data_IF_553870545071
#
_entry.id   IF_553870545071
#
_cell.length_a   1.000
_cell.length_b   1.000
_cell.length_c   1.000
_cell.angle_alpha   90.00
_cell.angle_beta   90.00
_cell.angle_gamma   90.00
#
_symmetry.space_group_name_H-M   'P 1'
#
loop_
_entity.id
_entity.type
_entity.pdbx_description
1 polymer ?
#
# COMPACT_ATOMS: atom_id res chain seq x y z
N UNK A 1 -17.07 27.58 98.94
CA UNK A 1 -15.92 26.65 96.85
C UNK A 1 -16.87 26.53 95.93
N UNK A 2 -16.65 27.50 94.61
CA UNK A 2 -17.37 27.99 93.42
C UNK A 2 -16.50 27.09 92.75
N UNK A 3 -17.50 26.14 92.01
CA UNK A 3 -16.87 25.26 90.89
C UNK A 3 -17.45 25.75 89.44
N UNK A 4 -16.28 26.24 88.48
CA UNK A 4 -16.85 27.17 86.94
C UNK A 4 -16.80 26.09 86.31
N UNK A 5 -17.98 25.49 85.57
CA UNK A 5 -17.96 25.00 84.45
C UNK A 5 -17.69 25.32 82.95
N UNK A 6 -17.07 24.79 82.48
CA UNK A 6 -16.87 25.22 80.89
C UNK A 6 -17.70 24.72 79.97
N UNK A 7 -18.66 25.31 78.89
CA UNK A 7 -19.37 24.73 77.95
C UNK A 7 -18.57 24.91 77.12
N UNK A 8 -18.03 23.66 76.60
CA UNK A 8 -17.47 23.70 75.27
C UNK A 8 -18.45 24.33 74.14
N UNK A 9 -18.09 24.67 73.44
CA UNK A 9 -18.55 25.15 72.09
C UNK A 9 -18.34 24.38 70.88
N UNK A 10 -19.57 23.64 69.89
CA UNK A 10 -19.24 22.58 68.75
C UNK A 10 -19.12 23.79 67.92
N UNK A 11 -17.85 22.95 67.18
CA UNK A 11 -17.66 23.56 66.00
C UNK A 11 -17.86 22.97 64.79
N UNK A 12 -18.48 24.11 63.58
CA UNK A 12 -19.07 23.62 62.36
C UNK A 12 -18.17 23.15 61.67
N UNK A 13 -18.84 22.04 60.85
CA UNK A 13 -17.84 20.98 59.90
C UNK A 13 -18.12 21.65 58.70
N UNK A 14 -17.14 22.20 58.38
CA UNK A 14 -17.12 22.77 56.82
C UNK A 14 -16.98 21.82 56.14
N UNK A 15 -18.16 20.90 55.29
CA UNK A 15 -17.79 20.03 53.77
C UNK A 15 -17.07 20.78 53.08
N UNK A 16 -15.77 20.50 52.53
CA UNK A 16 -15.38 20.96 51.37
C UNK A 16 -15.88 20.12 50.20
N UNK A 17 -16.95 20.66 49.75
CA UNK A 17 -16.92 20.10 48.36
C UNK A 17 -15.90 20.25 47.15
N UNK A 18 -15.29 19.00 47.11
CA UNK A 18 -14.58 19.30 46.04
C UNK A 18 -15.12 18.70 44.64
N UNK A 19 -15.40 19.72 44.08
CA UNK A 19 -15.61 19.80 42.54
C UNK A 19 -14.57 19.67 41.75
N UNK A 20 -14.67 18.53 41.36
CA UNK A 20 -13.75 17.77 40.01
C UNK A 20 -14.02 18.66 38.75
N UNK A 21 -13.30 19.92 38.28
CA UNK A 21 -13.54 19.87 36.91
C UNK A 21 -13.19 18.91 35.72
N UNK A 22 -13.78 18.03 35.76
CA UNK A 22 -13.41 17.35 34.29
C UNK A 22 -13.35 18.24 33.29
N UNK A 23 -12.46 18.84 33.12
CA UNK A 23 -12.39 19.21 31.55
C UNK A 23 -12.23 18.32 30.40
N UNK A 24 -12.56 18.35 29.19
CA UNK A 24 -12.65 17.51 28.20
C UNK A 24 -11.18 17.39 27.68
N UNK A 25 -10.46 16.33 27.91
CA UNK A 25 -9.60 16.11 26.76
C UNK A 25 -10.05 16.17 25.49
N UNK A 26 -9.15 16.98 24.93
CA UNK A 26 -9.19 17.22 23.47
C UNK A 26 -8.33 16.72 22.71
N UNK A 27 -8.69 15.06 22.70
CA UNK A 27 -7.86 14.57 21.82
C UNK A 27 -7.62 15.70 20.54
N UNK A 28 -6.67 15.74 20.53
CA UNK A 28 -5.61 16.56 19.36
C UNK A 28 -5.53 15.16 18.07
N UNK A 29 -6.13 15.20 17.24
CA UNK A 29 -6.03 13.93 16.04
C UNK A 29 -4.70 14.49 15.78
N UNK A 30 -4.10 13.42 15.79
CA UNK A 30 -2.43 13.38 15.42
C UNK A 30 -2.33 13.78 13.63
N UNK A 31 -1.77 14.04 12.98
CA UNK A 31 -1.81 14.46 11.53
C UNK A 31 -1.58 12.98 10.77
N UNK A 32 -2.65 12.68 9.51
CA UNK A 32 -2.96 11.43 9.01
C UNK A 32 -1.70 10.91 8.46
N UNK A 33 -1.23 9.76 8.82
CA UNK A 33 0.33 9.05 8.09
C UNK A 33 -0.36 9.15 6.17
N UNK A 34 0.72 9.38 5.33
CA UNK A 34 0.64 9.68 4.61
C UNK A 34 1.25 8.73 3.34
N UNK A 35 1.01 7.84 2.92
CA UNK A 35 1.75 6.81 2.16
C UNK A 35 1.17 6.83 0.46
N UNK A 36 2.30 7.12 -0.27
CA UNK A 36 2.33 6.94 -1.87
C UNK A 36 2.39 5.84 -2.17
N UNK A 37 1.82 5.09 -3.32
CA UNK A 37 1.50 3.74 -3.77
C UNK A 37 1.84 3.84 -5.57
N UNK A 38 3.54 3.69 -6.07
CA UNK A 38 3.76 3.51 -7.03
C UNK A 38 4.19 2.13 -7.52
N UNK A 39 3.78 1.56 -8.94
CA UNK A 39 3.75 0.87 -9.67
C UNK A 39 4.04 0.98 -11.02
N UNK A 40 4.36 -0.64 -12.03
CA UNK A 40 4.70 -0.41 -12.94
C UNK A 40 5.04 0.26 -13.81
N UNK A 41 6.68 1.14 -13.25
CA UNK A 41 7.58 2.41 -13.87
C UNK A 41 8.18 1.70 -14.96
N UNK A 42 8.46 0.55 -15.43
CA UNK A 42 9.44 0.20 -16.14
C UNK A 42 8.99 0.34 -17.83
N UNK A 43 9.80 0.57 -18.26
CA UNK A 43 9.81 0.18 -20.04
C UNK A 43 9.62 -0.58 -20.74
N UNK A 44 9.43 -0.80 -21.96
CA UNK A 44 10.25 -1.35 -22.83
C UNK A 44 11.50 -2.94 -22.59
N UNK A 45 11.16 -3.63 -22.71
CA UNK A 45 12.48 -5.23 -22.01
C UNK A 45 13.14 -4.81 -22.36
N UNK A 46 14.38 -4.69 -21.65
CA UNK A 46 16.04 -4.10 -21.54
C UNK A 46 16.46 -3.19 -20.93
N UNK A 47 15.37 -2.22 -21.49
CA UNK A 47 15.27 -0.32 -21.00
C UNK A 47 15.87 0.01 -19.84
N UNK A 48 16.79 0.47 -19.74
CA UNK A 48 17.91 1.68 -18.84
C UNK A 48 16.91 2.90 -18.67
N UNK A 49 16.22 3.37 -19.37
CA UNK A 49 15.29 4.33 -19.92
C UNK A 49 14.03 4.12 -19.31
N UNK A 50 13.60 5.43 -18.56
CA UNK A 50 11.99 5.59 -18.18
C UNK A 50 11.45 6.97 -18.83
N UNK A 51 10.24 6.41 -18.58
CA UNK A 51 9.38 7.71 -19.74
C UNK A 51 9.34 8.63 -18.69
N UNK A 52 9.02 9.99 -19.26
CA UNK A 52 8.73 11.48 -18.41
C UNK A 52 7.50 11.39 -17.48
N UNK A 53 6.77 11.03 -17.40
CA UNK A 53 5.85 10.50 -15.97
C UNK A 53 6.13 9.65 -15.19
N UNK A 54 7.63 9.15 -14.86
CA UNK A 54 8.21 8.56 -14.09
C UNK A 54 9.24 9.78 -13.19
N UNK A 55 9.93 10.63 -14.01
CA UNK A 55 10.37 11.53 -13.54
C UNK A 55 9.56 12.42 -12.76
N UNK A 56 8.34 13.21 -13.81
CA UNK A 56 7.00 13.90 -13.17
C UNK A 56 6.40 13.24 -11.62
N UNK A 57 6.48 12.25 -11.62
CA UNK A 57 5.55 11.77 -10.61
C UNK A 57 6.49 12.04 -9.65
N UNK A 58 7.85 11.27 -9.70
CA UNK A 58 9.24 11.78 -8.38
C UNK A 58 9.42 13.33 -8.03
N UNK A 59 9.53 13.98 -8.75
CA UNK A 59 9.50 15.04 -8.54
C UNK A 59 8.00 15.62 -7.75
N UNK A 60 7.30 15.52 -7.82
CA UNK A 60 5.79 15.60 -7.17
C UNK A 60 5.65 14.85 -5.75
N UNK A 61 5.86 13.31 -5.83
CA UNK A 61 6.59 12.87 -4.87
C UNK A 61 7.45 13.36 -3.50
N UNK A 62 8.46 14.05 -4.74
CA UNK A 62 9.24 14.42 -3.84
C UNK A 62 8.91 15.71 -2.57
N UNK A 63 8.28 16.54 -3.41
CA UNK A 63 7.55 17.80 -2.99
C UNK A 63 6.45 17.45 -1.83
N UNK A 64 5.48 16.11 -2.30
CA UNK A 64 4.17 15.97 -0.97
C UNK A 64 5.02 15.08 0.11
N UNK A 65 6.14 14.73 0.30
CA UNK A 65 6.85 14.55 1.30
C UNK A 65 5.87 13.39 2.44
N UNK A 66 5.63 12.38 1.95
CA UNK A 66 4.96 11.48 2.40
C UNK A 66 6.17 10.40 3.57
N UNK A 67 5.38 9.88 4.71
CA UNK A 67 6.15 9.35 5.26
C UNK A 67 6.43 7.73 4.73
N UNK A 68 6.00 7.42 3.50
CA UNK A 68 5.78 6.00 3.26
C UNK A 68 6.05 6.22 1.41
N UNK A 69 6.89 5.75 0.92
CA UNK A 69 6.72 5.18 -0.73
C UNK A 69 6.50 3.82 -0.65
N UNK A 70 5.55 3.18 -1.25
CA UNK A 70 5.18 1.73 -1.82
C UNK A 70 5.42 1.62 -3.07
N UNK A 71 6.37 0.88 -3.44
CA UNK A 71 6.50 0.04 -4.99
C UNK A 71 5.63 -1.35 -5.01
N UNK A 72 4.59 -1.54 -5.75
CA UNK A 72 3.95 -2.63 -6.11
C UNK A 72 4.31 -3.48 -7.19
N UNK A 73 5.37 -3.40 -7.38
CA UNK A 73 6.77 -4.21 -8.39
C UNK A 73 6.51 -3.50 -10.10
N UNK A 74 7.54 -4.58 -10.44
CA UNK A 74 7.46 -4.06 -11.79
C UNK A 74 8.56 -2.36 -12.06
N UNK A 75 9.24 -2.59 -11.13
CA UNK A 75 10.49 -1.63 -11.33
C UNK A 75 11.10 -1.26 -12.63
N UNK A 76 11.97 -2.67 -12.83
CA UNK A 76 12.71 -2.99 -14.02
C UNK A 76 11.93 -3.59 -15.32
N UNK A 77 12.39 -3.68 -16.10
CA UNK A 77 12.02 -4.75 -17.59
C UNK A 77 12.53 -5.62 -17.93
N UNK A 78 12.72 -6.94 -17.00
CA UNK A 78 12.68 -8.06 -17.39
C UNK A 78 11.87 -8.82 -18.12
N UNK A 79 12.25 -9.77 -17.88
CA UNK A 79 11.64 -11.28 -18.76
C UNK A 79 11.44 -10.61 -20.00
N UNK A 80 12.85 -10.52 -20.73
CA UNK A 80 12.69 -10.67 -22.13
C UNK A 80 13.58 -12.24 -22.84
N UNK A 81 13.07 -12.58 -23.58
CA UNK A 81 13.84 -13.82 -24.35
C UNK A 81 14.18 -13.25 -25.96
N UNK A 82 15.07 -13.29 -25.75
CA UNK A 82 16.45 -14.10 -24.84
C UNK A 82 16.45 -14.16 -23.89
N UNK A 83 17.05 -14.52 -22.82
CA UNK A 83 17.38 -13.75 -21.72
C UNK A 83 18.71 -12.94 -21.67
N UNK A 84 17.99 -11.55 -20.73
CA UNK A 84 19.04 -11.01 -20.33
C UNK A 84 20.12 -10.82 -20.19
N UNK A 85 21.49 -10.79 -19.72
CA UNK A 85 22.63 -10.78 -19.53
C UNK A 85 22.33 -10.61 -17.58
N UNK A 86 23.73 -10.99 -16.99
CA UNK A 86 23.80 -10.10 -15.54
C UNK A 86 23.83 -8.60 -15.69
N UNK A 87 24.86 -7.96 -16.70
CA UNK A 87 25.50 -6.71 -17.08
C UNK A 87 24.12 -6.22 -17.13
N UNK A 88 23.21 -6.35 -18.06
CA UNK A 88 21.82 -5.64 -18.84
C UNK A 88 20.99 -5.41 -17.80
N UNK A 89 20.94 -6.41 -16.39
CA UNK A 89 19.78 -6.29 -15.90
C UNK A 89 20.58 -5.29 -14.66
N UNK A 90 21.84 -5.67 -14.62
CA UNK A 90 22.43 -4.67 -12.99
C UNK A 90 22.26 -3.03 -13.54
N UNK A 91 22.52 -2.91 -14.89
CA UNK A 91 22.59 -1.84 -16.03
C UNK A 91 21.14 -0.89 -15.67
N UNK A 92 19.87 -2.15 -15.60
CA UNK A 92 18.25 -1.38 -15.59
C UNK A 92 18.39 -0.95 -14.25
N UNK A 93 18.81 -1.71 -13.02
CA UNK A 93 18.79 -1.53 -11.61
C UNK A 93 19.31 -0.05 -11.43
N UNK A 94 20.87 0.16 -11.81
CA UNK A 94 21.30 1.37 -11.88
C UNK A 94 20.46 2.17 -12.09
N UNK A 95 20.13 2.59 -13.26
CA UNK A 95 19.03 3.36 -13.70
C UNK A 95 17.62 3.51 -12.83
N UNK A 96 17.14 2.30 -12.43
CA UNK A 96 16.32 2.23 -11.29
C UNK A 96 16.35 3.27 -10.47
N UNK A 97 17.56 2.86 -9.59
CA UNK A 97 17.91 3.88 -8.16
C UNK A 97 18.40 5.41 -8.75
N UNK A 98 18.96 5.61 -9.64
CA UNK A 98 19.07 6.77 -10.21
C UNK A 98 18.13 7.68 -9.96
N UNK A 99 16.87 7.13 -10.85
CA UNK A 99 15.37 7.59 -11.11
C UNK A 99 14.67 8.10 -9.69
N UNK A 100 14.64 6.70 -8.87
CA UNK A 100 13.19 6.31 -7.90
C UNK A 100 13.83 6.49 -6.51
N UNK A 101 14.83 5.52 -6.24
CA UNK A 101 15.27 5.00 -5.06
C UNK A 101 16.24 6.19 -4.12
N UNK A 102 17.13 6.50 -5.09
CA UNK A 102 18.49 7.53 -4.59
C UNK A 102 17.48 8.91 -4.43
N UNK A 103 17.08 9.10 -5.09
CA UNK A 103 15.78 10.80 -5.09
C UNK A 103 15.16 10.48 -3.76
N UNK A 104 14.48 9.21 -2.75
CA UNK A 104 13.89 8.77 -2.03
C UNK A 104 14.57 8.79 -1.08
N UNK A 105 15.40 8.32 -1.30
CA UNK A 105 16.61 8.65 0.11
C UNK A 105 17.49 9.25 0.22
N UNK A 106 17.79 10.29 -0.27
CA UNK A 106 18.45 11.29 -0.22
C UNK A 106 17.41 12.56 0.40
N UNK A 107 16.02 12.17 0.18
CA UNK A 107 14.93 13.25 1.00
C UNK A 107 14.50 12.74 2.03
N UNK A 108 15.22 11.60 2.66
CA UNK A 108 14.66 10.60 3.95
C UNK A 108 13.57 10.07 3.95
N UNK A 109 12.99 9.51 2.73
CA UNK A 109 11.68 8.88 2.37
C UNK A 109 11.36 7.38 2.60
N UNK A 110 11.22 6.83 3.75
CA UNK A 110 11.45 5.47 3.69
C UNK A 110 10.37 4.99 2.08
N UNK A 111 11.12 3.87 1.50
CA UNK A 111 10.65 3.21 0.39
C UNK A 111 10.97 1.38 0.68
N UNK A 112 9.59 1.06 0.60
CA UNK A 112 9.70 -0.48 0.22
C UNK A 112 9.24 -0.52 -0.78
N UNK A 113 9.10 -2.53 -0.99
CA UNK A 113 8.89 -2.86 -2.42
C UNK A 113 8.39 -4.33 -2.26
N UNK A 114 7.72 -4.70 -3.43
CA UNK A 114 7.36 -5.81 -3.58
C UNK A 114 8.17 -6.54 -4.85
N UNK A 115 8.09 -7.87 -5.55
CA UNK A 115 8.81 -8.08 -6.45
C UNK A 115 7.19 -8.09 -7.23
N UNK A 116 7.90 -7.40 -8.63
CA UNK A 116 7.26 -7.66 -9.96
C UNK A 116 7.44 -9.04 -10.85
N UNK A 117 6.52 -9.00 -11.43
CA UNK A 117 7.20 -10.00 -12.51
C UNK A 117 8.06 -9.72 -13.43
N UNK A 118 8.50 -8.64 -13.88
CA UNK A 118 9.41 -8.25 -14.45
C UNK A 118 10.89 -8.02 -14.02
N UNK A 119 10.74 -8.02 -12.80
CA UNK A 119 12.07 -7.51 -11.80
C UNK A 119 12.22 -8.75 -10.58
N UNK A 120 11.37 -9.53 -10.09
CA UNK A 120 11.37 -10.71 -9.10
C UNK A 120 10.68 -11.65 -9.39
N UNK A 121 10.82 -11.98 -10.77
CA UNK A 121 9.58 -13.09 -11.03
C UNK A 121 10.13 -14.64 -10.29
N UNK A 122 8.98 -15.34 -9.96
CA UNK A 122 9.11 -16.59 -9.03
C UNK A 122 9.05 -17.64 -10.10
N UNK A 123 8.98 -17.45 -11.19
CA UNK A 123 9.16 -18.42 -12.91
C UNK A 123 10.14 -18.95 -12.59
N UNK A 124 11.01 -20.01 -13.37
CA UNK A 124 12.17 -20.57 -12.80
C UNK A 124 13.04 -20.23 -14.26
N UNK A 125 12.68 -20.34 -15.26
CA UNK A 125 13.04 -19.12 -16.22
C UNK A 125 13.48 -17.83 -16.24
N UNK A 126 13.72 -17.68 -15.00
CA UNK A 126 13.86 -16.10 -14.72
C UNK A 126 14.62 -16.14 -13.50
N UNK A 127 15.43 -17.29 -12.72
CA UNK A 127 15.72 -16.96 -11.50
C UNK A 127 17.02 -16.32 -11.36
N UNK A 128 17.73 -15.80 -12.39
CA UNK A 128 18.87 -14.68 -12.47
C UNK A 128 18.23 -13.43 -11.92
N UNK A 129 17.24 -12.83 -12.72
CA UNK A 129 16.52 -11.61 -12.95
C UNK A 129 15.83 -11.26 -11.17
N UNK A 130 15.58 -12.49 -10.55
CA UNK A 130 14.99 -12.94 -9.37
C UNK A 130 16.48 -13.06 -8.27
N UNK A 131 17.39 -13.43 -8.22
CA UNK A 131 18.49 -13.36 -7.54
C UNK A 131 18.84 -12.08 -7.38
N UNK A 132 19.18 -11.33 -8.79
CA UNK A 132 19.68 -9.81 -9.19
C UNK A 132 18.55 -8.73 -8.18
N UNK A 133 17.32 -9.10 -8.30
CA UNK A 133 16.59 -8.58 -7.50
C UNK A 133 16.82 -8.63 -5.77
N UNK A 134 17.28 -9.65 -5.32
CA UNK A 134 17.58 -9.78 -4.18
C UNK A 134 18.84 -9.18 -3.55
N UNK A 135 19.50 -9.00 -4.75
CA UNK A 135 20.97 -8.50 -4.78
C UNK A 135 20.74 -7.26 -4.32
N UNK A 136 19.78 -6.41 -5.18
CA UNK A 136 19.35 -5.27 -4.96
C UNK A 136 19.10 -4.75 -3.69
N UNK A 137 17.80 -5.42 -2.66
CA UNK A 137 17.18 -5.26 -2.34
C UNK A 137 17.50 -5.76 -0.34
N UNK A 138 18.18 -6.48 -0.52
CA UNK A 138 18.75 -7.14 0.69
C UNK A 138 19.90 -6.08 1.34
N UNK A 139 20.71 -5.61 0.87
CA UNK A 139 21.52 -4.40 2.09
C UNK A 139 20.86 -2.98 2.01
N UNK A 140 19.61 -2.75 1.23
CA UNK A 140 19.15 -1.40 1.53
C UNK A 140 17.85 -1.69 2.47
N UNK A 141 18.33 -0.35 3.78
CA UNK A 141 17.48 -0.32 5.03
C UNK A 141 16.13 0.64 3.99
N UNK A 142 14.30 -0.09 4.04
CA UNK A 142 13.84 0.57 3.64
C UNK A 142 13.03 1.79 4.98
N UNK A 143 13.80 2.28 5.53
CA UNK A 143 13.35 2.98 6.81
C UNK A 143 12.16 2.80 7.72
N UNK A 144 11.47 1.37 8.16
CA UNK A 144 10.69 0.58 8.30
C UNK A 144 11.15 -0.20 9.27
N UNK A 145 10.60 -0.19 10.87
CA UNK A 145 10.63 -1.31 11.30
C UNK A 145 9.78 -2.64 11.01
N UNK A 146 10.97 -3.42 10.93
CA UNK A 146 10.53 -5.04 10.33
C UNK A 146 9.75 -5.92 11.63
N UNK A 147 8.41 -6.32 11.26
CA UNK A 147 7.93 -7.30 12.56
C UNK A 147 8.14 -8.74 12.19
N UNK A 148 8.25 -8.69 10.96
CA UNK A 148 8.55 -10.42 9.96
C UNK A 148 9.87 -10.36 8.92
N UNK A 149 10.59 -10.20 9.03
CA UNK A 149 11.57 -10.68 7.33
C UNK A 149 12.24 -11.55 6.88
N UNK A 150 11.68 -12.63 7.78
CA UNK A 150 12.10 -14.18 7.21
C UNK A 150 11.83 -14.33 5.34
N UNK A 151 11.27 -13.58 4.61
CA UNK A 151 11.31 -14.09 3.29
C UNK A 151 11.58 -12.55 3.01
N UNK A 152 12.52 -11.49 3.49
CA UNK A 152 12.91 -10.30 2.45
C UNK A 152 13.92 -10.90 1.73
N UNK A 153 13.50 -10.37 0.79
CA UNK A 153 12.89 -8.76 0.21
C UNK A 153 12.06 -9.50 -0.93
N UNK A 154 11.08 -10.55 -0.34
CA UNK A 154 9.92 -11.27 -1.49
C UNK A 154 9.38 -10.98 -0.84
N UNK A 155 9.04 -11.57 0.35
CA UNK A 155 7.76 -10.99 1.48
C UNK A 155 8.18 -11.16 2.27
N UNK A 156 7.58 -9.87 3.65
CA UNK A 156 7.66 -9.38 4.96
C UNK A 156 6.54 -8.53 5.51
N UNK A 157 6.56 -8.53 7.00
CA UNK A 157 5.92 -7.36 7.60
C UNK A 157 6.74 -6.61 8.18
N UNK A 158 6.14 -5.17 8.05
CA UNK A 158 6.35 -4.16 9.16
C UNK A 158 5.09 -3.11 9.48
N UNK A 159 5.51 -2.30 10.36
CA UNK A 159 4.75 -1.58 11.24
C UNK A 159 5.37 0.00 10.58
N UNK A 160 4.27 1.14 10.75
CA UNK A 160 4.54 2.71 10.30
C UNK A 160 3.53 2.95 10.86
N UNK A 161 3.35 3.80 12.30
CA UNK A 161 2.63 4.47 13.12
C UNK A 161 1.79 3.48 13.45
N UNK A 162 0.20 3.52 13.64
CA UNK A 162 -0.90 2.42 13.89
C UNK A 162 -1.27 1.92 12.62
N UNK A 163 -0.06 0.94 11.74
CA UNK A 163 -0.64 0.61 10.70
C UNK A 163 0.34 -0.61 10.24
N UNK A 164 -0.20 -1.86 10.06
CA UNK A 164 0.57 -3.20 9.93
C UNK A 164 0.46 -3.07 8.08
N UNK A 165 1.99 -3.27 7.47
CA UNK A 165 1.79 -3.43 5.98
C UNK A 165 2.40 -4.78 6.43
N UNK A 166 2.08 -5.42 5.19
CA UNK A 166 2.51 -7.35 3.93
C UNK A 166 2.68 -6.84 3.42
N UNK A 167 4.10 -7.11 2.61
CA UNK A 167 4.51 -7.28 0.99
C UNK A 167 3.98 -8.94 1.40
N UNK A 168 3.70 -9.29 -0.26
CA UNK A 168 3.27 -10.79 -0.65
C UNK A 168 4.26 -11.03 -1.95
N UNK A 169 4.68 -11.99 -2.23
CA UNK A 169 5.54 -12.48 -3.07
C UNK A 169 4.17 -13.14 -4.30
N UNK A 170 3.78 -12.16 -5.12
CA UNK A 170 2.61 -12.70 -5.99
C UNK A 170 3.21 -11.99 -7.68
N UNK A 171 4.35 -12.68 -7.98
CA UNK A 171 4.88 -12.54 -9.12
C UNK A 171 4.30 -13.46 -10.41
N UNK A 172 3.35 -14.91 -10.14
CA UNK A 172 3.27 -15.66 -10.71
C UNK A 172 1.92 -15.60 -10.81
N UNK A 173 0.88 -15.89 -11.31
CA UNK A 173 -0.64 -16.01 -11.94
C UNK A 173 -0.52 -17.58 -11.61
N UNK A 174 -2.06 -16.98 -10.71
CA UNK A 174 -2.51 -18.50 -9.79
C UNK A 174 -2.17 -18.57 -8.14
N UNK A 175 -2.54 -19.08 -7.87
CA UNK A 175 -2.64 -19.45 -6.20
C UNK A 175 -1.40 -19.00 -5.59
N UNK A 176 -1.35 -18.41 -4.37
CA UNK A 176 0.15 -18.12 -3.67
C UNK A 176 0.39 -19.58 -3.30
N UNK A 177 1.77 -20.09 -2.84
CA UNK A 177 2.33 -21.00 -2.37
C UNK A 177 1.66 -21.36 -1.10
N UNK A 178 1.20 -22.74 -0.67
CA UNK A 178 0.84 -22.76 0.95
C UNK A 178 1.77 -22.47 1.58
N UNK A 179 2.98 -22.49 1.68
CA UNK A 179 3.88 -22.06 2.56
C UNK A 179 3.71 -20.18 3.17
N UNK A 180 3.41 -19.80 1.84
CA UNK A 180 3.27 -18.30 1.86
C UNK A 180 1.96 -18.05 2.49
N UNK A 181 0.65 -18.92 2.62
CA UNK A 181 -0.36 -18.69 2.94
C UNK A 181 -0.17 -18.73 4.26
N UNK A 182 0.40 -20.01 4.88
CA UNK A 182 1.09 -20.37 6.51
C UNK A 182 1.10 -19.39 6.81
N UNK A 183 1.94 -18.53 6.18
CA UNK A 183 2.78 -17.44 6.70
C UNK A 183 2.50 -16.07 7.15
N UNK A 184 1.35 -15.68 5.55
CA UNK A 184 0.59 -14.95 6.04
C UNK A 184 -0.42 -14.73 7.30
N UNK A 185 -0.91 -16.52 7.39
CA UNK A 185 -2.08 -16.69 8.40
C UNK A 185 -1.40 -16.11 9.70
N UNK A 186 0.03 -16.34 9.61
CA UNK A 186 0.75 -16.38 11.18
C UNK A 186 1.23 -15.31 11.46
N UNK A 187 1.52 -13.83 10.62
CA UNK A 187 1.43 -12.80 10.79
C UNK A 187 0.32 -12.04 10.96
N UNK A 188 -0.51 -12.49 10.58
CA UNK A 188 -2.07 -11.70 10.84
C UNK A 188 -2.98 -12.18 12.24
N UNK A 189 -2.43 -13.49 12.64
CA UNK A 189 -3.01 -14.19 13.94
C UNK A 189 -2.06 -13.61 14.83
N UNK A 190 -0.71 -13.12 14.48
CA UNK A 190 0.20 -12.89 15.69
C UNK A 190 0.34 -11.45 16.02
N UNK A 191 -0.07 -10.21 15.03
CA UNK A 191 0.19 -8.88 15.15
C UNK A 191 -1.08 -8.20 14.57
N UNK A 192 -1.93 -8.88 13.78
CA UNK A 192 -3.28 -8.12 13.11
C UNK A 192 -3.88 -7.08 14.23
N UNK A 193 -4.05 -7.63 15.28
CA UNK A 193 -5.10 -7.13 16.53
C UNK A 193 -4.25 -6.00 17.45
N UNK A 194 -3.05 -5.76 16.85
CA UNK A 194 -2.36 -4.71 17.31
C UNK A 194 -2.39 -3.53 16.63
N UNK A 195 -2.57 -3.44 15.89
CA UNK A 195 -2.64 -2.21 14.71
C UNK A 195 -4.53 -1.97 14.29
N UNK A 196 -4.61 -1.33 14.64
CA UNK A 196 -5.49 -0.42 13.66
C UNK A 196 -6.28 -0.51 12.36
N UNK A 197 -5.41 -0.58 11.44
CA UNK A 197 -5.16 -0.89 9.98
C UNK A 197 -4.58 -1.47 9.71
N UNK A 198 -4.45 -2.67 8.43
CA UNK A 198 -3.96 -3.65 7.84
C UNK A 198 -3.99 -3.85 6.33
N UNK A 199 -2.95 -3.38 6.27
CA UNK A 199 -2.28 -3.30 4.35
C UNK A 199 -1.60 -4.37 4.16
N UNK A 200 -1.78 -4.77 2.98
CA UNK A 200 -1.61 -5.76 2.25
C UNK A 200 -1.31 -5.39 1.04
N UNK A 201 -0.36 -5.85 0.37
CA UNK A 201 0.10 -5.17 -1.16
C UNK A 201 0.99 -6.82 -1.72
N UNK A 202 0.57 -6.31 -3.26
CA UNK A 202 1.26 -7.25 -4.07
C UNK A 202 1.93 -6.83 -5.47
N UNK A 203 2.45 -7.58 -6.05
CA UNK A 203 2.36 -7.35 -7.81
C UNK A 203 0.57 -7.91 -8.50
N UNK A 204 0.65 -9.30 -8.89
CA UNK A 204 -0.51 -9.40 -9.66
C UNK A 204 -1.42 -9.27 -8.67
N UNK A 205 -2.99 -8.89 -8.91
CA UNK A 205 -3.95 -8.44 -8.21
C UNK A 205 -4.65 -9.46 -7.59
N UNK A 206 -5.31 -10.05 -6.84
CA UNK A 206 -5.96 -10.99 -6.20
C UNK A 206 -7.22 -11.11 -7.44
N UNK A 207 -8.05 -10.39 -8.24
CA UNK A 207 -8.84 -10.17 -8.96
C UNK A 207 -8.71 -9.06 -9.53
N UNK A 208 -9.51 -9.78 -11.39
CA UNK A 208 -8.98 -8.79 -12.83
C UNK A 208 -9.80 -7.69 -12.52
N UNK A 209 -9.12 -6.53 -13.05
CA UNK A 209 -9.23 -5.32 -13.25
C UNK A 209 -9.56 -4.58 -14.84
N UNK A 210 -8.41 -5.08 -15.44
CA UNK A 210 -8.28 -4.55 -16.75
C UNK A 210 -8.61 -5.40 -18.22
N UNK A 211 -9.19 -5.18 -19.33
CA UNK A 211 -9.27 -5.87 -20.44
C UNK A 211 -8.12 -6.24 -20.94
N UNK A 212 -7.98 -7.48 -21.46
CA UNK A 212 -6.47 -8.27 -21.81
C UNK A 212 -6.21 -8.79 -20.76
N UNK A 213 -6.17 -8.94 -19.71
CA UNK A 213 -5.94 -9.53 -18.17
C UNK A 213 -6.64 -10.57 -17.35
N UNK A 214 -7.80 -10.48 -17.97
CA UNK A 214 -8.83 -10.88 -17.76
C UNK A 214 -8.83 -12.82 -16.85
N UNK A 215 -7.05 -13.41 -17.16
CA UNK A 215 -6.54 -14.43 -16.76
C UNK A 215 -5.28 -14.30 -15.83
N UNK A 216 -4.51 -13.05 -15.82
CA UNK A 216 -3.61 -12.63 -15.41
C UNK A 216 -3.61 -12.26 -13.17
N UNK A 217 -4.55 -13.11 -13.26
CA UNK A 217 -4.56 -12.98 -11.25
C UNK A 217 -4.38 -13.91 -10.64
N UNK A 218 -4.59 -14.03 -9.19
CA UNK A 218 -3.86 -14.74 -8.12
C UNK A 218 -5.16 -15.63 -7.94
N UNK A 219 -6.56 -15.12 -8.01
CA UNK A 219 -7.83 -16.05 -8.11
C UNK A 219 -7.80 -16.88 -7.49
N UNK A 220 -7.40 -17.10 -5.84
CA UNK A 220 -7.74 -17.49 -4.51
C UNK A 220 -8.80 -17.10 -3.99
N UNK A 221 -9.97 -18.21 -3.85
CA UNK A 221 -10.76 -17.89 -2.52
C UNK A 221 -10.27 -17.67 -0.95
N UNK A 222 -9.54 -18.34 -1.06
CA UNK A 222 -8.81 -19.13 0.95
C UNK A 222 -8.15 -17.78 0.69
N UNK A 223 -7.18 -16.93 0.38
CA UNK A 223 -6.68 -15.88 0.48
C UNK A 223 -8.07 -14.77 0.68
N UNK A 224 -8.89 -14.44 -0.20
CA UNK A 224 -9.75 -13.68 0.26
C UNK A 224 -10.66 -13.84 1.58
N UNK A 225 -10.87 -15.11 1.60
CA UNK A 225 -11.38 -15.55 2.84
C UNK A 225 -10.63 -15.34 4.63
N UNK A 226 -9.10 -15.03 3.89
CA UNK A 226 -8.15 -14.90 5.15
C UNK A 226 -8.20 -13.25 5.13
N UNK A 227 -8.14 -12.66 3.91
CA UNK A 227 -8.35 -11.32 4.71
C UNK A 227 -9.20 -10.77 4.82
N UNK A 228 -10.66 -11.39 4.53
CA UNK A 228 -11.58 -11.06 5.67
C UNK A 228 -11.97 -11.18 6.76
N UNK A 229 -11.14 -12.59 7.02
CA UNK A 229 -11.42 -12.91 8.66
C UNK A 229 -10.40 -12.29 9.47
N UNK A 230 -9.44 -11.79 8.76
CA UNK A 230 -8.30 -10.98 9.49
C UNK A 230 -8.40 -9.46 9.56
N UNK A 231 -9.67 -9.02 9.17
CA UNK A 231 -10.12 -7.19 8.90
C UNK A 231 -9.25 -6.59 7.84
N UNK A 232 -8.60 -7.29 7.18
CA UNK A 232 -7.21 -6.27 6.19
C UNK A 232 -8.26 -5.30 5.54
N UNK A 233 -8.07 -4.04 5.57
CA UNK A 233 -8.48 -2.46 5.04
C UNK A 233 -8.31 -2.47 3.75
N UNK A 234 -6.97 -3.02 2.96
CA UNK A 234 -6.29 -2.69 2.38
C UNK A 234 -5.60 -3.69 1.10
N UNK A 235 -6.40 -4.36 0.03
CA UNK A 235 -4.98 -4.84 -0.53
C UNK A 235 -4.90 -3.93 -1.83
N UNK A 236 -3.93 -3.66 -2.05
CA UNK A 236 -3.12 -3.17 -3.74
C UNK A 236 -2.41 -3.81 -3.95
N UNK A 237 -2.27 -3.19 -5.51
CA UNK A 237 -1.72 -4.65 -6.23
C UNK A 237 -1.12 -3.71 -7.75
N UNK A 238 -0.75 -4.10 -8.41
CA UNK A 238 0.18 -2.89 -9.66
C UNK A 238 -0.35 -4.56 -10.81
N UNK A 239 0.64 -4.48 -11.81
CA UNK A 239 0.68 -5.76 -13.26
C UNK A 239 -0.46 -5.31 -13.90
N UNK A 240 -1.75 -4.54 -13.78
CA UNK A 240 -2.94 -4.32 -14.32
C UNK A 240 -2.78 -3.30 -15.07
N UNK A 241 -2.09 -2.38 -14.60
CA UNK A 241 -2.13 -0.82 -15.23
C UNK A 241 -3.07 -0.11 -15.40
N UNK A 242 -3.78 -0.29 -14.36
CA UNK A 242 -5.55 0.88 -14.41
C UNK A 242 -5.85 1.39 -13.12
N UNK A 243 -5.87 1.95 -12.77
CA UNK A 243 -6.39 2.60 -11.07
C UNK A 243 -7.92 2.18 -10.97
N UNK A 244 -8.33 1.48 -10.45
CA UNK A 244 -9.60 0.91 -10.12
C UNK A 244 -9.91 1.03 -8.12
N UNK A 245 -10.27 1.83 -7.56
CA UNK A 245 -10.57 1.57 -5.96
C UNK A 245 -12.08 0.49 -5.56
N UNK A 246 -11.71 -0.56 -5.93
CA UNK A 246 -12.95 -1.88 -5.70
C UNK A 246 -13.02 -1.94 -4.28
N UNK A 247 -14.00 -2.80 -4.56
CA UNK A 247 -13.99 -3.01 -2.69
C UNK A 247 -15.25 -4.81 -3.06
N UNK A 248 -14.75 -5.62 -1.68
CA UNK A 248 -15.90 -6.51 -2.10
C UNK A 248 -15.47 -7.01 -0.70
N UNK A 249 -16.83 -7.66 0.05
CA UNK A 249 -16.99 -7.94 1.57
C UNK A 249 -16.11 -7.43 2.72
N UNK A 250 -16.36 -5.93 2.62
CA UNK A 250 -15.36 -5.23 3.71
C UNK A 250 -13.97 -4.59 3.33
N UNK A 251 -13.56 -5.63 2.30
CA UNK A 251 -11.47 -5.11 2.00
C UNK A 251 -11.88 -4.41 0.72
N UNK A 252 -11.25 -3.29 0.53
CA UNK A 252 -10.84 -2.45 -0.53
C UNK A 252 -9.50 -3.45 -1.14
N UNK A 253 -9.73 -3.60 -2.49
CA UNK A 253 -8.99 -4.19 -3.48
C UNK A 253 -8.66 -3.17 -4.45
N UNK A 254 -7.22 -2.36 -4.36
CA UNK A 254 -6.99 -1.00 -5.55
C UNK A 254 -6.07 -1.44 -6.15
N UNK A 255 -6.46 -1.46 -7.22
CA UNK A 255 -5.66 -1.12 -8.12
C UNK A 255 -4.89 -0.46 -9.00
N UNK A 256 -3.70 -0.45 -9.09
CA UNK A 256 -2.77 0.66 -9.56
C UNK A 256 -2.60 0.57 -10.77
N UNK A 257 -2.74 2.23 -11.26
CA UNK A 257 -2.53 2.64 -12.37
C UNK A 257 -0.92 2.31 -12.99
N UNK A 258 -0.15 2.39 -13.92
CA UNK A 258 1.14 2.30 -14.44
C UNK A 258 1.98 3.90 -13.96
N UNK A 259 3.15 4.12 -14.50
CA UNK A 259 3.98 5.33 -13.94
C UNK A 259 4.55 4.63 -15.51
N UNK A 260 5.29 3.82 -15.88
CA UNK A 260 5.97 3.99 -16.63
C UNK A 260 5.18 2.91 -17.99
N UNK A 261 4.96 2.01 -17.85
CA UNK A 261 4.75 1.12 -18.84
C UNK A 261 3.22 1.36 -19.17
N UNK A 262 2.79 0.76 -20.10
CA UNK A 262 1.57 1.32 -21.46
C UNK A 262 0.26 0.94 -20.41
N UNK A 263 -0.66 2.50 -20.34
CA UNK A 263 -1.75 2.12 -19.29
C UNK A 263 -2.71 1.29 -20.24
N UNK A 264 -3.97 0.81 -19.69
CA UNK A 264 -4.78 -0.09 -20.28
C UNK A 264 -6.00 0.09 -19.52
N UNK A 265 -7.37 -0.28 -20.67
CA UNK A 265 -8.68 0.30 -19.70
C UNK A 265 -9.06 -0.85 -18.59
N UNK A 266 -10.32 -0.12 -18.19
CA UNK A 266 -10.58 -1.35 -16.85
C UNK A 266 -11.68 -1.90 -17.96
N UNK A 267 -11.70 -3.23 -16.82
CA UNK A 267 -12.90 -3.99 -17.49
C UNK A 267 -14.74 -3.10 -17.86
N UNK A 268 -14.97 -3.65 -19.02
CA UNK A 268 -16.19 -2.46 -19.28
C UNK A 268 -15.96 -1.22 -19.48
N UNK A 269 -14.46 -0.49 -19.76
CA UNK A 269 -14.71 1.03 -20.34
C UNK A 269 -13.96 1.02 -20.99
N UNK A 270 -13.92 2.04 -22.08
CA UNK A 270 -13.63 2.20 -23.02
C UNK A 270 -12.10 3.24 -23.16
N UNK A 271 -11.73 3.81 -22.84
CA UNK A 271 -10.74 4.85 -22.21
C UNK A 271 -10.11 3.96 -21.21
N UNK A 272 -8.39 4.15 -21.63
CA UNK A 272 -7.48 4.21 -20.46
C UNK A 272 -7.14 4.72 -19.70
N UNK A 273 -6.72 3.78 -18.58
CA UNK A 273 -6.62 4.49 -17.55
C UNK A 273 -5.45 5.51 -17.20
N UNK A 274 -5.42 6.71 -17.09
CA UNK A 274 -4.25 7.84 -16.76
C UNK A 274 -3.23 7.11 -16.00
N UNK A 275 -1.91 7.78 -16.36
CA UNK A 275 -1.03 7.02 -15.58
C UNK A 275 -1.44 7.96 -14.42
N UNK A 276 -0.53 7.21 -13.07
CA UNK A 276 -0.73 7.72 -11.77
C UNK A 276 -0.13 7.19 -10.75
N UNK A 277 0.17 7.88 -9.79
CA UNK A 277 0.67 7.20 -8.57
C UNK A 277 -0.65 7.37 -7.29
N UNK A 278 -0.69 6.66 -5.83
CA UNK A 278 -1.83 6.34 -5.46
C UNK A 278 -1.28 7.08 -4.24
N UNK A 279 -2.25 8.25 -3.60
CA UNK A 279 -1.88 8.54 -2.23
C UNK A 279 -3.11 8.73 -1.27
N UNK A 280 -2.57 8.14 -0.81
CA UNK A 280 -3.01 7.25 0.48
C UNK A 280 -3.30 8.11 1.96
N UNK A 281 -4.38 8.71 2.57
CA UNK A 281 -4.38 9.65 4.41
C UNK A 281 -5.13 8.59 5.04
N UNK A 282 -3.98 7.94 5.90
CA UNK A 282 -5.01 7.07 7.12
C UNK A 282 -4.71 7.78 8.63
N UNK A 283 -5.83 8.22 8.95
CA UNK A 283 -5.88 8.55 10.13
C UNK A 283 -6.82 7.81 11.35
N UNK A 284 -7.05 8.04 12.26
CA UNK A 284 -7.46 7.12 13.32
C UNK A 284 -9.17 6.74 12.79
N UNK A 285 -9.77 7.72 12.03
CA UNK A 285 -11.23 7.10 12.04
C UNK A 285 -11.63 6.93 10.44
N UNK A 286 -10.33 8.08 9.51
CA UNK A 286 -10.71 7.81 8.09
C UNK A 286 -9.35 6.92 7.53
N UNK A 287 -9.85 6.56 5.98
CA UNK A 287 -8.79 5.84 5.22
C UNK A 287 -9.44 6.52 3.57
N UNK A 288 -8.69 7.73 3.42
CA UNK A 288 -8.56 8.54 2.20
C UNK A 288 -7.76 8.81 1.04
N UNK A 289 -8.28 7.53 -0.27
CA UNK A 289 -7.47 7.33 -1.34
C UNK A 289 -8.01 8.70 -2.90
N UNK A 290 -6.32 8.72 -3.04
CA UNK A 290 -6.36 10.02 -4.25
C UNK A 290 -5.38 9.42 -5.23
N UNK A 291 -5.67 8.81 -6.90
CA UNK A 291 -5.01 8.67 -7.84
C UNK A 291 -4.55 9.89 -8.23
N UNK A 292 -3.42 10.60 -8.13
CA UNK A 292 -3.12 11.48 -8.70
C UNK A 292 -2.19 11.45 -10.28
N UNK A 293 -2.81 11.90 -11.53
CA UNK A 293 -2.92 11.68 -12.74
C UNK A 293 -2.01 12.48 -13.09
N UNK A 294 -0.83 11.66 -14.31
CA UNK A 294 -0.02 12.33 -15.39
C UNK A 294 -1.06 13.67 -16.20
N UNK A 295 -0.26 14.34 -16.95
CA UNK A 295 1.11 14.46 -16.96
C UNK A 295 1.81 15.33 -15.46
N UNK A 296 1.42 16.56 -15.16
CA UNK A 296 1.27 17.70 -14.25
C UNK A 296 1.54 16.60 -12.73
N UNK A 297 0.94 16.07 -12.46
CA UNK A 297 0.79 14.99 -11.32
C UNK A 297 -0.11 15.82 -9.98
N UNK A 298 -0.88 16.81 -10.27
CA UNK A 298 -1.70 17.98 -9.75
C UNK A 298 -3.37 18.06 -9.12
N UNK A 299 -3.66 16.77 -9.70
CA UNK A 299 -5.39 16.47 -10.22
C UNK A 299 -5.31 14.85 -9.92
N UNK A 300 -6.65 14.73 -8.62
CA UNK A 300 -6.86 13.14 -8.85
C UNK A 300 -7.87 12.92 -9.65
N UNK A 301 -7.50 11.66 -10.20
CA UNK A 301 -8.47 11.00 -11.39
C UNK A 301 -10.35 10.97 -10.41
N UNK A 302 -11.38 11.51 -11.22
CA UNK A 302 -12.45 11.69 -10.66
C UNK A 302 -13.04 10.05 -10.66
N UNK A 303 -13.28 9.92 -9.54
CA UNK A 303 -13.81 8.46 -9.49
C UNK A 303 -14.88 8.47 -9.79
N UNK A 304 -16.25 9.48 -10.47
CA UNK A 304 -17.45 9.58 -10.99
C UNK A 304 -17.31 9.23 -12.25
N UNK A 305 -16.15 9.35 -12.52
CA UNK A 305 -15.55 8.57 -13.95
C UNK A 305 -15.12 7.16 -13.84
N UNK A 306 -15.13 6.84 -13.20
CA UNK A 306 -14.84 5.11 -13.16
C UNK A 306 -16.41 4.58 -12.83
N UNK A 307 -16.85 3.12 -13.49
CA UNK A 307 -17.41 2.60 -13.26
C UNK A 307 -18.16 2.36 -11.55
N UNK A 308 -18.88 2.22 -11.59
CA UNK A 308 -19.95 2.07 -10.23
C UNK A 308 -19.55 0.76 -9.68
N UNK A 309 -19.39 -0.60 -10.26
CA UNK A 309 -18.70 -2.13 -10.42
C UNK A 309 -18.02 -2.52 -11.36
N UNK A 310 -16.95 -3.36 -11.81
CA UNK A 310 -15.94 -3.84 -11.98
C UNK A 310 -16.62 -5.72 -12.38
N UNK A 311 -17.37 -5.91 -13.32
CA UNK A 311 -17.78 -7.36 -13.35
C UNK A 311 -16.79 -8.15 -14.13
N UNK A 312 -16.19 -9.44 -13.85
CA UNK A 312 -15.31 -10.07 -14.15
C UNK A 312 -16.29 -11.53 -14.04
N UNK A 313 -15.50 -12.99 -14.70
CA UNK A 313 -16.38 -14.32 -14.70
C UNK A 313 -16.06 -14.88 -13.25
N UNK A 314 -15.32 -14.55 -12.93
CA UNK A 314 -14.99 -15.02 -10.91
C UNK A 314 -15.07 -13.65 -9.99
N UNK A 315 -15.05 -12.52 -10.12
CA UNK A 315 -15.38 -11.33 -9.28
C UNK A 315 -16.16 -10.12 -9.27
N UNK A 316 -16.94 -9.58 -8.52
CA UNK A 316 -17.81 -8.61 -8.71
C UNK A 316 -17.30 -7.64 -7.82
N UNK A 317 -16.85 -6.49 -8.34
CA UNK A 317 -15.98 -5.79 -7.54
C UNK A 317 -16.84 -4.21 -7.49
N UNK A 318 -17.04 -3.82 -6.06
CA UNK A 318 -18.07 -2.47 -6.29
C UNK A 318 -16.71 -1.43 -5.63
N UNK A 319 -17.15 0.05 -6.58
CA UNK A 319 -16.12 0.99 -6.31
C UNK A 319 -16.38 1.42 -4.76
N UNK A 320 -15.17 1.37 -4.00
CA UNK A 320 -15.34 1.45 -2.46
C UNK A 320 -15.69 2.21 -1.64
N UNK A 321 -16.01 3.93 -2.50
CA UNK A 321 -16.60 4.83 -1.76
C UNK A 321 -18.37 4.70 -2.22
N UNK A 322 -18.51 3.50 -2.56
CA UNK A 322 -20.29 2.98 -2.18
C UNK A 322 -20.27 1.61 -1.97
N UNK A 323 -19.23 1.20 -1.17
CA UNK A 323 -19.56 0.12 -0.64
C UNK A 323 -18.91 0.49 0.96
N UNK A 324 -18.85 -0.87 1.69
CA UNK A 324 -18.57 -0.94 3.06
C UNK A 324 -17.15 -0.76 3.68
N UNK A 325 -16.27 -1.04 2.74
CA UNK A 325 -15.04 -1.59 3.34
C UNK A 325 -14.63 -0.17 3.87
N UNK A 326 -15.45 1.48 4.46
CA UNK A 326 -14.77 2.26 4.67
C UNK A 326 -13.35 2.83 4.02
N UNK A 327 -13.87 2.82 3.00
CA UNK A 327 -12.46 3.66 2.15
C UNK A 327 -12.78 5.01 1.47
N UNK A 328 -12.93 5.99 1.60
CA UNK A 328 -13.22 7.62 1.10
C UNK A 328 -12.27 8.21 0.24
N UNK A 329 -12.56 8.63 -0.45
CA UNK A 329 -11.90 9.55 -1.88
C UNK A 329 -11.09 10.67 -1.32
N UNK A 330 -10.26 10.62 -1.09
CA UNK A 330 -9.20 12.26 -0.66
C UNK A 330 -9.26 13.14 -1.46
N UNK A 331 -10.01 14.05 -1.10
CA UNK A 331 -9.51 15.67 -1.83
C UNK A 331 -8.58 16.81 -1.75
N UNK A 332 -7.46 16.94 -2.88
CA UNK A 332 -6.66 17.55 -2.89
C UNK A 332 -7.37 19.20 -3.05
N UNK A 333 -6.57 20.09 -1.62
CA UNK A 333 -6.68 21.20 -1.44
C UNK A 333 -5.64 21.95 -2.68
#
# INVERSE_FOLDING_TARGET
MCSFSLKRLPWPCRAFILVLLLLPVIAVAGEPLRVVVISDMNGSYGSTRYEAPVDAAMARILELKPDLVISTGDMVAGQRRPHLSRKEIEAMWQAFHAHVSEPLAGAGIPFVVTPGNHDGSAYKGFALERAIYAEQWMPREPGVRFLDDAGNPYHYAFELGDVLFISLDATVVGHLPPSQMDWLRGVLDKYGQDYRRRVVFSHVPLWPFAQGRERDFIGDPDLQALLEAADVDLYLSGHHHAFYPGAMRGVAFVSQSCLGAGPRRLLGVKDRSPRSFTLIEISDDELNIAAIAAPQFESAIDWNTLPARIHSSVAKLKRADLSDAGVGRLRLE
#
